data_IF_801064082218
#
_entry.id   IF_801064082218
#
_cell.length_a   1.000
_cell.length_b   1.000
_cell.length_c   1.000
_cell.angle_alpha   90.00
_cell.angle_beta   90.00
_cell.angle_gamma   90.00
#
_symmetry.space_group_name_H-M   'P 1'
#
loop_
_entity.id
_entity.type
_entity.pdbx_description
1 polymer ?
#
# COMPACT_ATOMS: atom_id res chain seq x y z
N UNK A 1 -6.10 9.81 4.91
CA UNK A 1 -5.11 9.92 5.91
C UNK A 1 -3.56 9.73 5.44
N UNK A 2 -2.92 10.67 5.26
CA UNK A 2 -1.75 10.62 4.99
C UNK A 2 -0.58 9.70 6.13
N UNK A 3 0.63 9.55 5.79
CA UNK A 3 1.65 8.54 6.68
C UNK A 3 2.37 9.94 7.71
N UNK A 4 2.26 11.08 7.36
CA UNK A 4 2.57 12.11 8.85
C UNK A 4 1.87 12.29 9.64
N UNK A 5 0.28 12.00 9.36
CA UNK A 5 -0.90 12.44 10.15
C UNK A 5 -0.79 11.38 11.11
N UNK A 6 -0.68 10.32 10.73
CA UNK A 6 -0.33 8.60 11.20
C UNK A 6 0.88 8.63 11.99
N UNK A 7 1.90 8.76 11.74
CA UNK A 7 2.68 9.07 12.49
C UNK A 7 2.49 10.33 13.57
N UNK A 8 2.22 11.60 13.67
CA UNK A 8 2.09 12.53 14.22
C UNK A 8 0.98 12.25 15.78
N UNK A 9 -0.11 11.41 15.04
CA UNK A 9 -0.93 10.89 16.09
C UNK A 9 -0.39 9.68 17.04
N UNK A 10 0.43 8.59 15.67
CA UNK A 10 0.88 7.75 17.14
C UNK A 10 1.97 7.78 18.26
N UNK A 11 2.43 8.78 17.66
CA UNK A 11 3.52 9.48 18.59
C UNK A 11 3.06 10.28 19.57
N UNK A 12 1.99 11.16 19.47
CA UNK A 12 1.17 11.44 20.61
C UNK A 12 0.79 10.37 21.25
N UNK A 13 0.08 9.66 20.88
CA UNK A 13 -0.63 8.23 21.73
C UNK A 13 0.67 7.53 22.64
N UNK A 14 1.79 7.27 22.24
CA UNK A 14 2.68 6.43 22.88
C UNK A 14 3.26 7.26 24.16
N UNK A 15 3.19 8.67 23.94
CA UNK A 15 3.64 9.48 24.79
C UNK A 15 2.98 10.05 25.81
N UNK A 16 1.26 9.51 25.80
CA UNK A 16 0.56 9.73 26.51
C UNK A 16 -0.08 8.11 27.56
N UNK A 17 -0.07 7.56 26.84
CA UNK A 17 -0.07 5.62 27.55
C UNK A 17 1.01 4.82 27.16
N UNK A 18 1.55 4.95 26.60
CA UNK A 18 2.96 4.35 26.72
C UNK A 18 2.88 3.25 25.43
N UNK A 19 1.55 3.30 25.07
CA UNK A 19 1.58 1.96 23.79
C UNK A 19 0.17 2.84 22.51
N UNK A 20 0.23 2.44 21.56
CA UNK A 20 -0.52 2.45 20.43
C UNK A 20 -0.67 1.19 19.93
N UNK A 21 -2.46 1.12 18.99
CA UNK A 21 -2.42 0.69 18.62
C UNK A 21 -2.36 0.64 17.26
N UNK A 22 -2.55 -0.07 16.46
CA UNK A 22 -2.33 -0.17 14.97
C UNK A 22 -4.08 0.45 14.30
N UNK A 23 -4.14 1.51 13.70
CA UNK A 23 -5.73 2.04 13.22
C UNK A 23 -6.04 1.30 12.13
N UNK A 24 -6.67 0.88 11.76
CA UNK A 24 -7.33 0.61 10.80
C UNK A 24 -7.49 1.72 9.45
N UNK A 25 -6.59 0.80 8.54
CA UNK A 25 -6.92 1.50 7.16
C UNK A 25 -5.39 1.97 6.82
N UNK A 26 -4.54 1.48 7.89
CA UNK A 26 -2.91 2.18 8.03
C UNK A 26 -2.28 1.63 6.89
N UNK A 27 -1.84 2.47 5.35
CA UNK A 27 -1.14 2.26 4.52
C UNK A 27 0.24 2.15 4.95
N UNK A 28 0.87 1.63 4.46
CA UNK A 28 2.38 1.24 5.34
C UNK A 28 3.09 1.56 3.91
N UNK A 29 2.66 2.55 2.98
CA UNK A 29 3.50 2.49 1.96
C UNK A 29 3.10 3.85 0.81
N UNK A 30 3.61 4.99 0.66
CA UNK A 30 3.55 5.63 -0.71
C UNK A 30 4.23 5.89 -1.85
N UNK A 31 2.71 6.26 -2.98
CA UNK A 31 3.62 5.81 -4.46
C UNK A 31 4.08 7.42 -4.81
N UNK A 32 4.80 8.03 -5.58
CA UNK A 32 4.75 9.04 -6.53
C UNK A 32 5.17 8.71 -7.69
N UNK A 33 4.61 9.28 -8.78
CA UNK A 33 4.74 9.09 -10.38
C UNK A 33 5.31 10.36 -10.72
N UNK A 34 6.52 10.58 -11.32
CA UNK A 34 7.29 11.40 -12.03
C UNK A 34 6.90 10.80 -13.97
N UNK A 35 5.80 11.96 -13.99
CA UNK A 35 4.82 11.36 -15.53
C UNK A 35 6.09 11.85 -16.42
N UNK A 36 7.18 12.92 -16.28
CA UNK A 36 8.09 13.16 -17.37
C UNK A 36 8.90 12.43 -17.50
N UNK A 37 9.72 11.88 -16.32
CA UNK A 37 10.67 10.67 -16.28
C UNK A 37 9.93 9.09 -16.35
N UNK A 38 8.84 9.04 -16.57
CA UNK A 38 8.04 8.30 -16.40
C UNK A 38 8.65 7.03 -15.23
N UNK A 39 9.00 7.60 -14.52
CA UNK A 39 9.33 7.07 -13.10
C UNK A 39 8.72 6.43 -11.85
N UNK A 40 8.35 5.55 -11.51
CA UNK A 40 7.82 5.52 -9.54
C UNK A 40 8.72 5.54 -8.06
N UNK A 41 8.50 6.71 -7.99
CA UNK A 41 9.47 6.57 -6.31
C UNK A 41 8.37 5.97 -5.27
N UNK A 42 8.61 4.91 -4.77
CA UNK A 42 7.91 3.95 -3.85
C UNK A 42 8.64 4.16 -2.41
N UNK A 43 8.07 4.61 -1.41
CA UNK A 43 8.74 4.72 -0.07
C UNK A 43 7.62 3.81 0.90
N UNK A 44 8.24 2.81 1.83
CA UNK A 44 7.66 1.79 2.45
C UNK A 44 7.97 1.74 3.76
N UNK A 45 6.84 2.18 4.63
CA UNK A 45 7.30 2.35 5.93
C UNK A 45 7.80 0.65 6.61
N UNK A 46 8.36 0.75 7.51
CA UNK A 46 9.15 -0.48 8.07
C UNK A 46 8.29 -0.33 9.57
N UNK A 47 7.16 -1.19 9.62
CA UNK A 47 6.72 -1.75 10.89
C UNK A 47 7.33 -1.37 12.69
N UNK A 48 6.99 -1.08 13.26
CA UNK A 48 7.30 -0.78 14.36
C UNK A 48 8.66 0.22 14.39
N UNK A 49 9.17 0.73 13.43
CA UNK A 49 10.34 1.83 13.12
C UNK A 49 9.86 3.22 12.81
N UNK A 50 11.29 4.26 12.68
CA UNK A 50 10.84 5.48 11.91
C UNK A 50 11.64 5.33 10.53
N UNK A 51 12.13 4.44 10.14
CA UNK A 51 12.97 4.17 8.62
C UNK A 51 11.90 3.63 8.12
N UNK A 52 12.05 4.07 6.82
CA UNK A 52 11.31 4.47 5.57
C UNK A 52 12.53 4.04 4.64
N UNK A 53 12.10 2.66 3.75
CA UNK A 53 12.91 2.04 2.61
C UNK A 53 11.80 3.05 1.22
N UNK A 54 12.97 3.38 0.65
CA UNK A 54 12.70 4.01 -0.61
C UNK A 54 13.73 3.49 -1.46
N UNK A 55 12.51 3.12 -2.67
CA UNK A 55 13.11 2.49 -3.75
C UNK A 55 12.44 3.63 -5.18
N UNK A 56 13.80 3.49 -6.43
CA UNK A 56 12.84 4.02 -7.70
C UNK A 56 12.86 2.75 -8.58
N UNK A 57 11.60 2.98 -9.53
CA UNK A 57 11.47 1.81 -10.92
C UNK A 57 11.09 2.55 -11.94
N UNK A 58 11.06 2.37 -12.62
CA UNK A 58 10.62 2.52 -14.49
C UNK A 58 9.08 2.31 -14.08
N UNK A 59 7.53 3.46 -14.21
CA UNK A 59 6.86 3.27 -14.49
C UNK A 59 6.31 2.17 -14.99
N UNK A 60 5.27 1.11 -14.65
CA UNK A 60 4.83 -0.10 -15.47
C UNK A 60 4.18 0.62 -16.62
N UNK A 61 4.61 -0.56 -17.68
CA UNK A 61 3.83 -0.65 -19.02
C UNK A 61 2.62 -1.47 -19.21
N UNK A 62 1.52 -1.50 -18.61
CA UNK A 62 0.75 -2.62 -18.26
C UNK A 62 -0.21 -2.74 -19.98
N UNK A 63 -0.19 -4.12 -19.81
CA UNK A 63 -1.13 -4.55 -21.38
C UNK A 63 -2.34 -4.75 -20.85
N UNK A 64 -3.41 -3.91 -21.58
CA UNK A 64 -5.08 -3.49 -21.52
C UNK A 64 -5.41 -4.35 -22.39
N UNK A 65 -6.53 -5.68 -21.55
CA UNK A 65 -7.43 -6.02 -22.40
C UNK A 65 -8.91 -5.11 -22.48
N UNK A 66 -9.13 -4.10 -23.07
CA UNK A 66 -10.58 -3.54 -22.45
C UNK A 66 -12.08 -4.28 -23.30
N UNK A 67 -13.06 -4.26 -22.62
CA UNK A 67 -14.07 -5.36 -22.54
C UNK A 67 -14.61 -4.20 -23.14
N UNK A 68 -16.21 -4.41 -23.93
CA UNK A 68 -17.50 -4.05 -24.14
C UNK A 68 -18.40 -3.90 -22.78
N UNK A 69 -18.05 -4.53 -21.55
CA UNK A 69 -18.83 -4.38 -20.06
C UNK A 69 -18.78 -2.90 -19.70
N UNK A 70 -19.85 -2.57 -19.56
CA UNK A 70 -20.01 -1.38 -18.60
C UNK A 70 -20.88 -1.49 -17.48
N UNK A 71 -20.26 -1.16 -16.10
CA UNK A 71 -21.08 -0.89 -14.97
C UNK A 71 -20.72 0.96 -14.56
N UNK A 72 -21.28 1.35 -13.13
CA UNK A 72 -21.58 2.28 -12.51
C UNK A 72 -20.83 2.14 -11.29
N UNK A 73 -19.11 3.11 -10.99
CA UNK A 73 -18.63 3.01 -10.43
C UNK A 73 -18.60 4.54 -9.53
N UNK A 74 -18.99 5.22 -8.58
CA UNK A 74 -19.07 6.06 -7.73
C UNK A 74 -19.48 7.78 -8.63
N UNK A 75 -20.68 6.85 -9.46
CA UNK A 75 -21.22 7.30 -10.49
C UNK A 75 -21.11 7.98 -11.12
N UNK A 76 -19.88 7.44 -11.98
CA UNK A 76 -19.02 6.91 -13.05
C UNK A 76 -19.74 6.04 -13.79
N UNK A 77 -19.94 6.19 -15.74
CA UNK A 77 -19.97 5.36 -16.25
C UNK A 77 -18.48 4.59 -16.50
N UNK A 78 -17.82 3.31 -15.78
CA UNK A 78 -17.00 2.88 -16.38
C UNK A 78 -17.01 1.55 -17.40
N UNK A 79 -16.01 1.47 -18.15
CA UNK A 79 -15.59 0.27 -18.98
C UNK A 79 -14.68 -0.67 -18.06
N UNK A 80 -14.97 -2.23 -18.78
CA UNK A 80 -14.24 -2.64 -17.49
C UNK A 80 -13.03 -3.20 -18.46
N UNK A 81 -11.74 -3.28 -17.88
CA UNK A 81 -10.19 -3.71 -18.94
C UNK A 81 -9.69 -5.06 -17.91
N UNK A 82 -8.97 -5.46 -17.99
CA UNK A 82 -7.87 -6.34 -17.53
C UNK A 82 -6.61 -6.65 -17.93
N UNK A 83 -5.68 -7.12 -17.12
CA UNK A 83 -4.63 -7.20 -17.01
C UNK A 83 -3.81 -7.82 -16.17
N UNK A 84 -2.48 -8.58 -16.64
CA UNK A 84 -2.02 -9.60 -15.77
C UNK A 84 -0.65 -8.08 -15.59
N UNK A 85 -0.57 -8.05 -14.01
CA UNK A 85 1.14 -7.78 -13.12
C UNK A 85 1.29 -8.00 -12.35
N UNK A 86 2.79 -8.12 -12.30
CA UNK A 86 3.66 -8.91 -10.82
C UNK A 86 2.81 -9.92 -10.63
N UNK A 87 2.69 -10.98 -11.52
CA UNK A 87 2.34 -12.53 -11.17
C UNK A 87 0.41 -13.24 -11.23
N UNK A 88 -0.19 -11.63 -10.67
CA UNK A 88 -1.66 -11.28 -10.66
C UNK A 88 -2.23 -10.97 -11.87
N UNK A 89 -3.30 -11.42 -12.23
CA UNK A 89 -4.73 -10.74 -12.98
C UNK A 89 -5.33 -10.08 -12.36
N UNK A 90 -5.35 -9.10 -12.73
CA UNK A 90 -6.38 -7.66 -12.50
C UNK A 90 -7.44 -7.47 -13.38
N UNK A 91 -8.67 -7.21 -12.69
CA UNK A 91 -9.77 -6.64 -12.96
C UNK A 91 -9.79 -5.13 -13.12
N UNK A 92 -10.54 -4.52 -13.88
CA UNK A 92 -10.53 -2.89 -13.23
C UNK A 92 -11.97 -1.89 -14.00
N UNK A 93 -11.87 -1.29 -13.56
CA UNK A 93 -12.99 -0.24 -13.94
C UNK A 93 -12.87 0.99 -13.92
N UNK A 94 -12.60 1.91 -15.03
CA UNK A 94 -12.25 3.16 -15.84
C UNK A 94 -13.28 3.89 -16.62
N UNK A 95 -13.40 4.74 -16.27
CA UNK A 95 -14.11 6.27 -16.84
C UNK A 95 -13.26 6.72 -17.57
N UNK A 96 -13.68 7.64 -18.95
CA UNK A 96 -13.08 8.49 -20.06
C UNK A 96 -13.78 9.78 -19.65
N UNK A 97 -14.72 10.06 -18.83
CA UNK A 97 -15.13 11.11 -17.94
C UNK A 97 -14.57 12.44 -17.23
N UNK A 98 -13.22 11.31 -16.66
CA UNK A 98 -12.15 12.13 -16.28
C UNK A 98 -10.92 11.55 -17.05
N UNK A 99 -10.89 12.47 -17.52
CA UNK A 99 -9.43 12.10 -18.82
C UNK A 99 -7.90 12.07 -18.46
N UNK A 100 -7.89 11.42 -17.07
CA UNK A 100 -6.28 11.18 -16.09
C UNK A 100 -6.02 9.93 -16.55
N UNK A 101 -4.58 9.50 -16.92
CA UNK A 101 -4.67 8.34 -17.21
C UNK A 101 -3.69 7.80 -15.83
N UNK A 102 -4.53 7.50 -14.88
CA UNK A 102 -4.15 7.32 -13.56
C UNK A 102 -5.01 6.48 -12.92
N UNK A 103 -5.01 5.49 -11.42
CA UNK A 103 -5.77 5.07 -10.73
C UNK A 103 -4.69 4.40 -9.75
N UNK A 104 -5.10 3.96 -8.79
CA UNK A 104 -4.82 3.44 -7.05
C UNK A 104 -3.40 2.26 -7.39
N UNK A 105 -2.35 2.68 -6.56
CA UNK A 105 -1.44 1.97 -6.72
C UNK A 105 -0.45 2.09 -7.78
N UNK A 106 -0.40 1.16 -8.61
CA UNK A 106 1.11 1.09 -9.76
C UNK A 106 0.13 1.54 -11.36
N UNK A 107 -1.69 1.37 -10.64
CA UNK A 107 -2.36 0.59 -12.22
C UNK A 107 -2.64 2.54 -13.11
N UNK A 108 -1.95 2.44 -14.11
CA UNK A 108 -1.99 3.62 -15.30
C UNK A 108 -2.15 2.97 -16.74
N UNK A 109 -2.79 4.24 -17.45
CA UNK A 109 -2.63 3.46 -18.95
C UNK A 109 -3.57 3.33 -19.93
N UNK A 110 -4.85 3.32 -18.88
CA UNK A 110 -6.00 3.26 -20.12
C UNK A 110 -6.07 4.95 -20.25
N UNK A 111 -7.24 5.35 -21.35
CA UNK A 111 -8.00 6.38 -21.29
C UNK A 111 -8.49 7.05 -20.60
N UNK A 112 -8.16 7.12 -19.09
CA UNK A 112 -9.37 7.56 -17.94
C UNK A 112 -8.42 7.01 -16.67
N UNK A 113 -9.76 7.62 -15.64
CA UNK A 113 -9.30 7.20 -14.73
C UNK A 113 -9.67 5.84 -14.01
N UNK A 114 -8.88 4.89 -13.41
CA UNK A 114 -9.21 3.79 -13.04
C UNK A 114 -10.18 4.15 -11.49
N UNK A 115 -10.85 3.61 -11.73
CA UNK A 115 -11.99 3.92 -10.07
C UNK A 115 -12.12 3.07 -9.54
N UNK A 116 -11.86 1.57 -10.12
CA UNK A 116 -12.12 0.19 -9.48
C UNK A 116 -11.22 -0.77 -9.34
N UNK A 117 -9.95 -1.60 -8.73
CA UNK A 117 -9.40 -2.62 -8.95
C UNK A 117 -9.64 -3.95 -8.25
N UNK A 118 -9.87 -4.80 -8.67
CA UNK A 118 -9.56 -6.28 -7.85
C UNK A 118 -9.30 -7.37 -8.71
N UNK A 119 -8.27 -7.80 -8.12
CA UNK A 119 -7.95 -9.19 -8.04
C UNK A 119 -8.29 -10.28 -8.06
N UNK A 120 -8.14 -11.43 -9.54
CA UNK A 120 -9.04 -12.55 -9.45
C UNK A 120 -9.13 -12.98 -8.43
N UNK A 121 -8.22 -13.18 -7.76
CA UNK A 121 -8.39 -13.88 -6.40
C UNK A 121 -9.07 -13.40 -5.13
N UNK A 122 -9.30 -12.49 -5.74
CA UNK A 122 -9.89 -10.57 -4.47
C UNK A 122 -9.14 -11.25 -3.16
N UNK A 123 -8.12 -11.03 -3.56
CA UNK A 123 -6.88 -10.46 -2.00
C UNK A 123 -6.94 -9.00 -1.99
N UNK A 124 -6.86 -8.38 -3.17
CA UNK A 124 -6.87 -7.09 -2.98
C UNK A 124 -8.08 -6.27 -4.07
N UNK A 125 -8.53 -4.97 -3.02
CA UNK A 125 -9.91 -4.62 -3.61
C UNK A 125 -9.48 -2.83 -3.34
N UNK A 126 -9.45 -2.27 -4.73
CA UNK A 126 -9.34 -0.18 -4.16
C UNK A 126 -10.89 -0.43 -4.69
N UNK A 127 -11.52 0.67 -4.26
CA UNK A 127 -12.68 1.42 -5.29
C UNK A 127 -12.57 2.80 -4.76
N UNK A 128 -12.65 3.43 -5.64
CA UNK A 128 -13.29 5.10 -5.08
C UNK A 128 -14.34 5.22 -3.99
N UNK A 129 -13.97 5.88 -2.94
CA UNK A 129 -14.80 6.42 -2.19
C UNK A 129 -15.22 7.87 -2.49
N UNK A 130 -14.48 8.68 -2.83
CA UNK A 130 -14.53 10.28 -2.99
C UNK A 130 -13.80 10.64 -3.96
N UNK A 131 -14.31 11.54 -4.66
CA UNK A 131 -13.14 12.53 -5.67
C UNK A 131 -13.54 14.21 -5.56
N UNK A 132 -12.18 15.03 -5.45
CA UNK A 132 -12.06 16.25 -4.92
C UNK A 132 -11.32 17.05 -6.20
N UNK A 133 -11.69 17.95 -6.90
CA UNK A 133 -11.13 18.90 -7.58
C UNK A 133 -9.89 20.12 -6.93
N UNK A 134 -8.55 19.62 -6.58
CA UNK A 134 -7.97 20.77 -5.47
C UNK A 134 -6.60 20.61 -5.90
N UNK A 135 -5.97 21.89 -5.63
CA UNK A 135 -4.68 22.26 -5.89
C UNK A 135 -3.77 21.97 -4.46
N UNK A 136 -2.93 20.77 -4.66
CA UNK A 136 -2.82 20.49 -2.75
C UNK A 136 -1.50 20.47 -3.53
N UNK A 137 -0.16 21.15 -2.38
CA UNK A 137 1.16 20.97 -2.59
C UNK A 137 1.56 19.25 -2.58
N UNK A 138 2.68 18.72 -2.98
CA UNK A 138 3.16 17.61 -2.92
C UNK A 138 4.26 17.51 -1.78
N UNK A 139 4.08 16.93 -1.09
CA UNK A 139 4.64 16.92 0.68
C UNK A 139 5.74 16.15 0.44
N UNK A 140 7.17 16.27 -0.06
CA UNK A 140 8.16 15.73 1.01
C UNK A 140 8.14 15.97 2.52
N UNK A 141 8.18 14.48 2.91
CA UNK A 141 8.73 14.47 4.32
C UNK A 141 9.98 14.37 4.83
N UNK A 142 10.26 14.82 5.66
CA UNK A 142 11.41 14.69 6.78
C UNK A 142 11.66 13.43 7.14
N UNK A 143 11.95 12.62 6.16
CA UNK A 143 11.91 11.28 7.01
C UNK A 143 13.25 10.34 6.84
N UNK A 144 13.81 9.30 7.88
CA UNK A 144 14.88 8.81 7.44
C UNK A 144 14.99 7.80 6.45
N UNK A 145 15.35 8.07 5.22
CA UNK A 145 14.90 7.46 4.38
C UNK A 145 16.34 6.35 4.20
N UNK A 146 15.84 4.93 3.65
CA UNK A 146 16.80 4.04 3.55
C UNK A 146 17.34 3.26 2.54
N UNK A 147 17.58 3.94 0.93
CA UNK A 147 17.26 4.10 -0.15
C UNK A 147 18.35 2.55 -0.38
N UNK A 148 17.63 1.45 -1.30
CA UNK A 148 17.45 0.31 -1.83
C UNK A 148 16.88 0.14 -3.15
N UNK A 149 17.21 -1.03 -3.46
CA UNK A 149 16.68 -1.93 -4.80
C UNK A 149 15.32 -1.90 -4.71
N UNK A 150 14.32 -2.38 -5.16
CA UNK A 150 12.93 -3.20 -5.58
C UNK A 150 13.39 -4.15 -5.11
N UNK A 151 14.65 -5.13 -5.76
CA UNK A 151 14.76 -6.22 -5.76
C UNK A 151 15.15 -6.75 -3.85
N UNK A 152 16.09 -6.07 -3.45
CA UNK A 152 16.33 -5.68 -2.16
C UNK A 152 15.03 -5.49 -1.02
N UNK A 153 14.55 -4.79 -1.47
CA UNK A 153 12.88 -4.17 -1.06
C UNK A 153 12.17 -5.52 -0.83
N UNK A 154 12.15 -6.38 -1.73
CA UNK A 154 10.81 -7.61 -1.84
C UNK A 154 11.80 -8.93 -1.02
N UNK A 155 13.11 -8.76 -1.29
CA UNK A 155 13.75 -9.69 -0.06
C UNK A 155 13.42 -9.34 1.54
N UNK A 156 14.24 -8.21 1.63
CA UNK A 156 13.96 -7.88 2.89
C UNK A 156 12.07 -7.98 3.86
N UNK A 157 11.11 -7.55 2.69
CA UNK A 157 9.43 -7.38 2.99
C UNK A 157 9.01 -9.27 3.61
N UNK A 158 9.64 -9.97 2.20
CA UNK A 158 9.68 -11.40 2.63
C UNK A 158 10.19 -11.97 3.87
N UNK A 159 11.29 -11.75 4.00
CA UNK A 159 11.85 -12.33 5.49
C UNK A 159 11.55 -11.68 6.90
N UNK A 160 10.62 -10.39 6.71
CA UNK A 160 10.04 -9.53 7.52
C UNK A 160 8.99 -10.67 7.74
N UNK A 161 8.38 -10.85 7.17
CA UNK A 161 6.83 -11.99 7.25
C UNK A 161 6.87 -12.96 7.73
N UNK A 162 8.56 -13.83 6.81
CA UNK A 162 8.67 -15.02 7.19
C UNK A 162 8.58 -15.42 8.50
N UNK A 163 10.18 -14.27 9.46
CA UNK A 163 10.18 -13.81 10.33
C UNK A 163 9.92 -12.85 11.57
N UNK A 164 8.50 -12.28 11.80
CA UNK A 164 7.89 -11.28 12.17
C UNK A 164 8.10 -11.24 13.53
N UNK A 165 8.06 -12.34 14.25
CA UNK A 165 8.37 -12.37 15.55
C UNK A 165 10.20 -12.19 15.94
N UNK A 166 11.10 -12.46 15.40
CA UNK A 166 12.37 -11.74 15.34
C UNK A 166 12.28 -10.53 15.04
N UNK A 167 11.84 -10.48 13.75
CA UNK A 167 12.16 -9.06 13.43
C UNK A 167 11.37 -8.12 14.67
N UNK A 168 10.44 -8.01 14.99
CA UNK A 168 9.83 -7.40 16.04
C UNK A 168 10.57 -7.24 17.47
N UNK A 169 10.62 -8.36 17.62
CA UNK A 169 11.63 -8.52 19.04
C UNK A 169 12.88 -7.52 18.39
N UNK A 170 13.83 -7.51 17.21
CA UNK A 170 14.94 -6.80 16.45
C UNK A 170 14.46 -4.98 16.76
N UNK A 171 13.37 -5.06 17.06
CA UNK A 171 13.47 -2.88 16.87
C UNK A 171 12.78 -2.72 18.13
N UNK A 172 12.71 -3.81 19.26
CA UNK A 172 12.50 -3.11 20.57
C UNK A 172 11.04 -3.09 21.05
N UNK A 173 10.63 -3.02 20.31
CA UNK A 173 9.15 -2.82 20.06
C UNK A 173 8.59 -3.86 21.30
N UNK A 174 7.40 -3.92 22.03
CA UNK A 174 7.15 -4.98 23.00
C UNK A 174 5.23 -5.11 22.51
N UNK A 175 5.44 -5.95 21.43
CA UNK A 175 3.78 -6.61 21.13
C UNK A 175 3.15 -7.63 22.25
N UNK A 176 2.34 -7.62 22.22
CA UNK A 176 1.55 -8.54 23.35
C UNK A 176 0.00 -8.76 22.23
N UNK A 177 -0.42 -10.00 22.12
CA UNK A 177 -1.11 -10.68 21.61
C UNK A 177 -2.14 -10.93 22.92
N UNK A 178 -3.18 -10.05 22.89
CA UNK A 178 -4.58 -10.06 24.09
C UNK A 178 -5.35 -11.58 23.08
N UNK A 179 -5.41 -12.67 23.94
CA UNK A 179 -6.35 -13.73 23.59
C UNK A 179 -7.50 -13.55 24.18
N UNK A 180 -8.50 -14.04 23.79
CA UNK A 180 -10.04 -14.03 24.45
C UNK A 180 -10.76 -14.85 24.86
N UNK A 181 -9.25 -15.81 25.13
CA UNK A 181 -9.63 -16.53 26.65
C UNK A 181 -9.01 -16.00 28.08
N UNK A 182 -9.66 -16.07 28.97
CA UNK A 182 -9.70 -15.94 30.47
C UNK A 182 -7.85 -15.84 31.16
N UNK A 183 -7.13 -16.22 30.08
CA UNK A 183 -5.59 -16.72 30.83
C UNK A 183 -4.85 -15.63 29.82
N UNK A 184 -5.04 -14.53 30.01
CA UNK A 184 -4.28 -13.34 30.04
C UNK A 184 -3.49 -12.75 28.35
N UNK A 185 -2.31 -12.09 28.33
CA UNK A 185 -1.69 -11.44 27.58
C UNK A 185 -0.52 -12.11 27.71
N UNK A 186 0.04 -13.12 25.97
CA UNK A 186 1.26 -13.61 25.83
C UNK A 186 2.17 -12.42 24.88
N UNK A 187 3.61 -12.73 24.58
CA UNK A 187 4.60 -11.90 24.66
C UNK A 187 4.67 -12.42 23.24
N UNK A 188 4.76 -11.85 22.31
CA UNK A 188 4.78 -12.70 20.59
C UNK A 188 6.52 -13.63 20.40
N UNK A 189 5.80 -14.73 19.75
CA UNK A 189 6.75 -15.92 19.86
C UNK A 189 7.98 -15.34 18.87
N UNK A 190 9.04 -15.29 18.97
CA UNK A 190 10.02 -15.40 17.80
C UNK A 190 9.74 -16.08 16.70
N UNK A 191 9.17 -17.04 16.67
CA UNK A 191 8.80 -17.98 15.90
C UNK A 191 7.80 -18.01 15.25
N UNK A 192 6.93 -16.65 15.55
CA UNK A 192 5.98 -16.12 15.08
C UNK A 192 6.29 -15.40 13.08
N UNK A 193 5.62 -16.60 12.37
CA UNK A 193 5.36 -16.12 10.77
C UNK A 193 4.34 -16.24 10.44
N UNK A 194 4.50 -14.85 9.74
CA UNK A 194 2.99 -14.11 8.96
C UNK A 194 2.56 -14.88 7.33
N UNK A 195 1.88 -14.55 6.73
CA UNK A 195 1.55 -15.37 5.69
C UNK A 195 1.98 -13.90 4.56
N UNK A 196 3.09 -14.01 3.60
CA UNK A 196 3.10 -13.40 2.55
C UNK A 196 2.36 -13.22 1.41
N UNK A 197 2.02 -12.83 1.15
CA UNK A 197 0.91 -12.12 -0.35
C UNK A 197 1.39 -10.82 -0.32
N UNK A 198 2.09 -10.66 -1.72
CA UNK A 198 2.14 -9.32 -1.99
C UNK A 198 1.62 -9.12 -3.06
N UNK A 199 1.33 -7.82 -3.61
CA UNK A 199 0.55 -7.51 -4.44
C UNK A 199 1.69 -7.62 -5.96
N UNK A 200 2.59 -8.15 -6.12
CA UNK A 200 3.78 -8.31 -6.89
C UNK A 200 4.54 -9.78 -6.40
N UNK A 201 3.87 -10.57 -7.12
CA UNK A 201 4.62 -11.83 -6.76
C UNK A 201 6.15 -12.40 -7.91
#
# INVERSE_FOLDING_TARGET
KNLHELDVKRDSIIKLYGMATPEQGWQGYEIRTDLQKKELTVDNRIPFTKDVCRYTEPSPQMKWNIENSVDSVFGYKCKKATTEYGGRKYIVWFTNDIPISTGPWKFAGLPGAILKVTDTEHNFSFECIGLTQQTLPIVNYDWKYKNMSKTEWIKFEKNMYEHAGLFISSTGARVIIMDNSEKGSHPISEQLSLFYNPMEK
#
